data_IF_505332809667
#
_entry.id   IF_505332809667
#
_cell.length_a   1.000
_cell.length_b   1.000
_cell.length_c   1.000
_cell.angle_alpha   90.00
_cell.angle_beta   90.00
_cell.angle_gamma   90.00
#
_symmetry.space_group_name_H-M   'P 1'
#
loop_
_entity.id
_entity.type
_entity.pdbx_description
1 polymer ?
#
# COMPACT_ATOMS: atom_id res chain seq x y z
N UNK A 1 19.01 20.23 47.98
CA UNK A 1 19.27 20.43 46.56
C UNK A 1 19.41 19.27 45.08
N UNK A 2 20.39 18.18 45.83
CA UNK A 2 20.87 17.06 44.64
C UNK A 2 19.57 16.55 44.05
N UNK A 3 18.57 15.72 45.30
CA UNK A 3 17.73 15.20 44.92
C UNK A 3 16.50 15.96 43.78
N UNK A 4 16.54 17.07 44.02
CA UNK A 4 15.85 18.24 43.25
C UNK A 4 16.20 18.10 42.01
N UNK A 5 17.25 17.93 41.60
CA UNK A 5 17.69 17.93 40.33
C UNK A 5 17.98 16.73 39.77
N UNK A 6 17.48 15.44 40.38
CA UNK A 6 17.08 14.14 40.08
C UNK A 6 15.86 13.98 39.99
N UNK A 7 15.46 14.48 40.22
CA UNK A 7 13.88 14.35 40.17
C UNK A 7 13.22 15.17 39.16
N UNK A 8 13.88 15.49 38.51
CA UNK A 8 13.66 16.94 37.29
C UNK A 8 14.11 15.87 36.17
N UNK A 9 15.08 15.52 36.35
CA UNK A 9 16.01 14.55 35.17
C UNK A 9 15.26 13.42 34.85
N UNK A 10 14.87 12.82 36.06
CA UNK A 10 13.64 11.66 35.62
C UNK A 10 12.61 12.21 35.17
N UNK A 11 11.75 13.09 35.74
CA UNK A 11 10.27 13.27 34.78
C UNK A 11 10.85 13.93 33.14
N UNK A 12 11.80 14.19 33.09
CA UNK A 12 12.01 14.71 31.52
C UNK A 12 12.35 13.84 30.88
N UNK A 13 12.67 12.66 31.20
CA UNK A 13 13.32 10.94 30.67
C UNK A 13 11.74 10.59 30.39
N UNK A 14 10.79 10.62 31.16
CA UNK A 14 9.52 9.88 30.86
C UNK A 14 8.75 10.70 29.84
N UNK A 15 8.47 11.40 30.43
CA UNK A 15 7.91 12.95 29.40
C UNK A 15 8.33 12.75 28.06
N UNK A 16 9.60 12.73 27.80
CA UNK A 16 10.68 12.80 26.22
C UNK A 16 10.56 11.39 25.65
N UNK A 17 10.13 10.33 26.72
CA UNK A 17 10.41 8.86 25.79
C UNK A 17 8.61 8.47 25.37
N UNK A 18 7.77 8.75 26.07
CA UNK A 18 6.76 8.71 25.56
C UNK A 18 6.37 9.90 24.03
N UNK A 19 6.63 10.82 23.95
CA UNK A 19 6.56 11.59 22.88
C UNK A 19 7.32 11.17 21.93
N UNK A 20 8.29 10.67 22.05
CA UNK A 20 9.05 10.02 20.99
C UNK A 20 8.39 8.81 20.20
N UNK A 21 7.48 7.83 21.21
CA UNK A 21 7.06 6.54 20.57
C UNK A 21 5.62 6.62 19.85
N UNK A 22 5.04 8.49 19.89
CA UNK A 22 4.13 8.35 19.20
C UNK A 22 4.32 8.97 18.17
N UNK A 23 5.43 9.58 17.83
CA UNK A 23 5.84 10.31 16.83
C UNK A 23 6.33 9.07 15.58
N UNK A 24 6.63 8.03 16.20
CA UNK A 24 7.53 6.50 15.46
C UNK A 24 5.92 6.02 14.82
N UNK A 25 5.43 6.29 16.19
CA UNK A 25 4.01 5.03 15.42
C UNK A 25 3.09 5.78 13.98
N UNK A 26 3.22 6.99 14.49
CA UNK A 26 2.42 8.00 13.40
C UNK A 26 3.39 8.40 11.68
N UNK A 27 4.41 7.86 12.02
CA UNK A 27 5.22 8.25 10.64
C UNK A 27 4.94 6.79 9.94
N UNK A 28 4.72 5.34 10.71
CA UNK A 28 4.56 3.79 10.32
C UNK A 28 3.45 3.70 9.62
N UNK A 29 2.14 4.58 10.72
CA UNK A 29 1.06 4.46 9.66
C UNK A 29 0.74 5.33 8.55
N UNK A 30 1.78 6.44 8.64
CA UNK A 30 1.58 7.07 7.81
C UNK A 30 1.93 6.53 6.34
N UNK A 31 3.25 5.87 6.51
CA UNK A 31 3.73 5.03 5.82
C UNK A 31 2.87 4.09 5.03
N UNK A 32 1.92 2.98 6.02
CA UNK A 32 1.09 1.85 5.74
C UNK A 32 -0.22 2.80 5.08
N UNK A 33 -0.34 4.10 5.34
CA UNK A 33 -1.94 4.93 4.82
C UNK A 33 -1.34 5.39 3.65
N UNK A 34 0.01 5.62 2.96
CA UNK A 34 0.31 6.19 2.08
C UNK A 34 0.37 4.91 1.21
N UNK A 35 0.94 3.90 1.70
CA UNK A 35 0.76 2.32 0.55
C UNK A 35 -0.43 2.15 0.31
N UNK A 36 -1.93 2.40 1.38
CA UNK A 36 -2.92 2.80 0.92
C UNK A 36 -3.33 3.48 0.10
N UNK A 37 -3.06 4.73 0.08
CA UNK A 37 -3.28 5.94 -0.73
C UNK A 37 -3.05 5.29 -2.21
N UNK A 38 -2.16 4.84 -2.55
CA UNK A 38 -1.60 4.53 -4.07
C UNK A 38 -2.97 3.82 -5.14
N UNK A 39 -4.33 4.23 -4.33
CA UNK A 39 -5.34 4.49 -5.38
C UNK A 39 -4.96 5.01 -6.57
N UNK A 40 -4.59 4.36 -7.35
CA UNK A 40 -4.08 4.83 -8.87
C UNK A 40 -5.50 5.31 -9.42
N UNK A 41 -5.75 6.10 -8.93
CA UNK A 41 -7.20 7.17 -9.62
C UNK A 41 -7.31 6.51 -11.39
N UNK A 42 -7.48 6.03 -12.17
CA UNK A 42 -7.74 6.13 -13.43
C UNK A 42 -7.43 4.87 -14.01
N UNK A 43 -7.72 3.76 -13.70
CA UNK A 43 -7.79 2.66 -14.44
C UNK A 43 -8.50 1.97 -14.78
N UNK A 44 -9.52 2.35 -15.46
CA UNK A 44 -11.08 2.47 -16.07
C UNK A 44 -11.06 0.93 -17.22
N UNK A 45 -10.02 1.02 -18.09
CA UNK A 45 -10.18 0.10 -19.12
C UNK A 45 -8.75 -0.94 -19.13
N UNK A 46 -8.81 -2.03 -19.97
CA UNK A 46 -7.79 -3.02 -20.09
C UNK A 46 -6.34 -2.79 -20.83
N UNK A 47 -6.64 -1.59 -21.85
CA UNK A 47 -5.47 -1.31 -22.45
C UNK A 47 -4.85 -0.31 -21.14
N UNK A 48 -5.54 0.90 -20.60
CA UNK A 48 -4.80 1.16 -19.77
C UNK A 48 -3.73 0.50 -18.69
N UNK A 49 -4.50 -0.67 -18.29
CA UNK A 49 -4.06 -1.71 -16.92
C UNK A 49 -2.26 -2.10 -17.89
N UNK A 50 -3.18 -2.82 -19.19
CA UNK A 50 -1.92 -3.44 -19.94
C UNK A 50 -0.54 -2.68 -20.11
N UNK A 51 -1.12 -0.73 -20.20
CA UNK A 51 -0.15 0.36 -20.68
C UNK A 51 0.92 0.41 -19.21
N UNK A 52 0.25 -0.06 -18.29
CA UNK A 52 0.72 0.28 -17.08
C UNK A 52 1.72 -0.72 -16.24
N UNK A 53 1.36 -2.22 -16.91
CA UNK A 53 1.95 -3.17 -16.74
C UNK A 53 3.11 -3.28 -17.69
N UNK A 54 3.02 -2.57 -18.46
CA UNK A 54 4.43 -2.75 -19.46
C UNK A 54 5.37 -1.66 -19.13
N UNK A 55 4.92 -0.35 -18.63
CA UNK A 55 5.88 0.42 -17.88
C UNK A 55 7.18 -0.02 -17.14
N UNK A 56 8.29 0.08 -17.30
CA UNK A 56 9.50 -0.43 -17.00
C UNK A 56 9.84 0.59 -15.35
N UNK A 57 9.32 1.36 -15.52
CA UNK A 57 9.37 2.72 -14.60
C UNK A 57 8.50 2.22 -13.24
N UNK A 58 7.77 1.09 -13.29
CA UNK A 58 6.31 1.24 -12.51
C UNK A 58 6.90 0.10 -11.50
N UNK A 59 7.23 0.09 -9.91
CA UNK A 59 7.15 -1.13 -9.26
C UNK A 59 6.00 -1.99 -8.92
N UNK A 60 6.88 -3.12 -8.35
CA UNK A 60 5.22 -3.86 -8.16
C UNK A 60 4.30 -3.63 -7.30
N UNK A 61 4.53 -2.78 -5.97
CA UNK A 61 3.01 -2.11 -5.07
C UNK A 61 2.48 -1.53 -6.14
N UNK A 62 3.01 -0.67 -7.18
CA UNK A 62 2.37 0.31 -8.12
C UNK A 62 1.59 -0.52 -9.09
N UNK A 63 2.27 -1.88 -9.63
CA UNK A 63 1.44 -2.34 -10.66
C UNK A 63 0.11 -2.73 -9.61
N UNK A 64 0.46 -3.58 -8.32
CA UNK A 64 -0.59 -4.33 -7.82
C UNK A 64 -1.99 -3.47 -6.81
N UNK A 65 -1.44 -1.86 -7.02
CA UNK A 65 -2.53 -1.14 -6.64
C UNK A 65 -3.49 -0.65 -8.13
N UNK A 66 -2.35 -0.80 -9.57
CA UNK A 66 -3.11 -0.52 -10.43
C UNK A 66 -4.28 -2.01 -10.79
N UNK A 67 -3.77 -3.33 -10.44
CA UNK A 67 -4.56 -3.96 -10.66
C UNK A 67 -5.74 -4.15 -9.96
N UNK A 68 -5.46 -3.92 -8.46
CA UNK A 68 -6.77 -3.53 -7.32
C UNK A 68 -7.86 -2.78 -8.00
N UNK A 69 -7.17 -1.52 -8.39
CA UNK A 69 -8.17 -0.74 -8.82
C UNK A 69 -9.08 -0.92 -10.09
N UNK A 70 -8.55 -1.90 -11.15
CA UNK A 70 -9.00 -2.66 -12.18
C UNK A 70 -9.82 -3.62 -11.70
N UNK A 71 -9.64 -4.15 -10.67
CA UNK A 71 -10.41 -5.47 -10.61
C UNK A 71 -11.92 -4.82 -9.01
N UNK A 72 -11.46 -3.29 -8.79
CA UNK A 72 -12.38 -1.96 -8.12
C UNK A 72 -13.67 -2.04 -9.10
N UNK A 73 -12.82 -1.52 -10.52
CA UNK A 73 -14.03 -0.96 -11.19
C UNK A 73 -14.10 -2.27 -12.30
N UNK A 74 -14.25 -3.43 -12.10
CA UNK A 74 -14.81 -4.13 -12.62
C UNK A 74 -14.15 -4.49 -14.17
N UNK A 75 -13.00 -3.94 -14.45
CA UNK A 75 -12.70 -4.00 -15.76
C UNK A 75 -12.23 -5.33 -16.22
N UNK A 76 -11.86 -5.94 -14.64
CA UNK A 76 -10.93 -7.35 -14.56
C UNK A 76 -11.57 -8.34 -13.69
N UNK A 77 -11.63 -9.65 -14.01
CA UNK A 77 -12.09 -10.16 -13.07
C UNK A 77 -10.79 -10.41 -11.71
N UNK A 78 -11.20 -10.74 -10.21
CA UNK A 78 -10.25 -11.28 -9.14
C UNK A 78 -9.64 -12.25 -9.33
N UNK A 79 -8.06 -12.25 -9.63
CA UNK A 79 -7.25 -13.63 -9.77
C UNK A 79 -7.60 -14.11 -8.27
N UNK A 80 -7.94 -15.38 -7.84
CA UNK A 80 -8.73 -16.08 -6.47
C UNK A 80 -6.66 -16.36 -5.52
N UNK A 81 -5.67 -16.39 -6.59
CA UNK A 81 -4.65 -16.45 -5.83
C UNK A 81 -3.18 -15.97 -6.75
N UNK A 82 -2.89 -14.72 -5.95
CA UNK A 82 -1.62 -14.03 -6.95
C UNK A 82 -0.67 -13.63 -5.52
N UNK A 83 0.54 -14.04 -5.40
CA UNK A 83 1.94 -13.22 -5.16
C UNK A 83 2.65 -12.02 -5.60
N UNK A 84 1.96 -11.89 -6.72
CA UNK A 84 2.08 -10.66 -8.00
C UNK A 84 1.86 -9.94 -8.26
N UNK A 85 1.94 -8.57 -8.72
CA UNK A 85 0.50 -8.05 -9.78
C UNK A 85 0.39 -8.98 -11.15
N UNK A 86 1.86 -9.25 -11.73
CA UNK A 86 2.05 -9.90 -12.79
C UNK A 86 0.81 -10.94 -13.19
N UNK A 87 0.69 -12.02 -12.00
CA UNK A 87 0.69 -13.15 -12.14
C UNK A 87 -0.62 -13.15 -11.97
N UNK A 88 -1.16 -12.03 -10.97
CA UNK A 88 -2.81 -11.12 -11.13
C UNK A 88 -3.27 -11.31 -12.33
N UNK A 89 -2.57 -10.36 -12.98
CA UNK A 89 -3.48 -9.82 -14.03
C UNK A 89 -3.70 -10.88 -15.15
N UNK A 90 -2.26 -11.82 -15.28
CA UNK A 90 -2.40 -13.03 -16.49
C UNK A 90 -3.40 -13.90 -15.82
N UNK A 91 -3.63 -14.48 -14.86
CA UNK A 91 -4.87 -15.35 -14.29
C UNK A 91 -6.39 -14.84 -14.21
N UNK A 92 -6.11 -13.34 -14.18
CA UNK A 92 -7.75 -12.56 -14.30
C UNK A 92 -7.80 -12.39 -16.23
N UNK A 93 -7.24 -12.19 -16.75
CA UNK A 93 -7.05 -12.44 -18.26
C UNK A 93 -7.65 -13.36 -18.46
N UNK A 94 -7.23 -14.67 -18.27
CA UNK A 94 -7.57 -16.23 -18.28
C UNK A 94 -8.91 -16.55 -18.18
N UNK A 95 -9.24 -16.00 -17.14
CA UNK A 95 -10.66 -16.28 -15.86
C UNK A 95 -11.91 -15.40 -17.30
N UNK A 96 -11.39 -13.88 -17.50
CA UNK A 96 -12.32 -13.24 -18.45
C UNK A 96 -12.81 -14.09 -19.50
N UNK A 97 -11.70 -14.82 -20.13
CA UNK A 97 -12.01 -15.70 -21.22
C UNK A 97 -12.64 -16.69 -20.80
N UNK A 98 -12.52 -17.51 -20.03
CA UNK A 98 -13.09 -18.59 -19.55
C UNK A 98 -14.91 -18.57 -18.88
N UNK A 99 -14.81 -16.63 -18.43
CA UNK A 99 -16.76 -16.42 -18.48
C UNK A 99 -17.12 -16.51 -19.19
N UNK A 100 -16.75 -15.92 -20.92
CA UNK A 100 -17.10 -15.62 -21.88
C UNK A 100 -17.79 -17.03 -22.84
N UNK A 101 -17.39 -17.53 -22.50
CA UNK A 101 -18.09 -18.95 -22.95
C UNK A 101 -19.43 -19.17 -22.62
#
# INVERSE_FOLDING_TARGET
MKNLIIGTLLFLLVVGSGLYTIKAEMQNDAKAAATQKYKVKGITTEKQLKAFFNDPKKTEAQKLGAYETAVENKVIPRSPHFQSADAAYKESMKLKHHKQQ
#
